data_IF_066873527164
#
_entry.id   IF_066873527164
#
_cell.length_a   1.000
_cell.length_b   1.000
_cell.length_c   1.000
_cell.angle_alpha   90.00
_cell.angle_beta   90.00
_cell.angle_gamma   90.00
#
_symmetry.space_group_name_H-M   'P 1'
#
loop_
_entity.id
_entity.type
_entity.pdbx_description
1 polymer ?
#
# COMPACT_ATOMS: atom_id res chain seq x y z
N UNK A 1 1.44 19.47 -19.55
CA UNK A 1 1.23 18.14 -19.21
C UNK A 1 1.87 17.63 -18.36
N UNK A 2 0.39 16.92 -17.54
CA UNK A 2 1.02 16.53 -16.62
C UNK A 2 0.38 15.29 -15.98
N UNK A 3 1.47 14.64 -14.88
CA UNK A 3 1.57 13.15 -14.64
C UNK A 3 0.66 12.48 -13.91
N UNK A 4 -0.04 11.75 -14.26
CA UNK A 4 -0.51 10.93 -13.16
C UNK A 4 -0.02 9.67 -12.59
N UNK A 5 -0.12 9.53 -11.36
CA UNK A 5 0.30 8.00 -10.83
C UNK A 5 -0.88 7.48 -10.25
N UNK A 6 -1.04 5.98 -9.93
CA UNK A 6 -1.80 5.50 -9.45
C UNK A 6 -1.63 4.33 -8.59
N UNK A 7 -1.99 3.78 -7.78
CA UNK A 7 -2.40 2.84 -7.15
C UNK A 7 -2.80 1.76 -6.15
N UNK A 8 -2.81 1.16 -5.77
CA UNK A 8 -4.08 -0.04 -4.57
C UNK A 8 -3.44 -1.32 -4.61
N UNK A 9 -4.67 -1.41 -3.68
CA UNK A 9 -4.31 -2.77 -3.32
C UNK A 9 -5.51 -3.49 -2.75
N UNK A 10 -5.49 -4.51 -2.24
CA UNK A 10 -6.24 -5.36 -1.80
C UNK A 10 -6.26 -6.51 -0.61
N UNK A 11 -7.58 -6.32 0.09
CA UNK A 11 -7.61 -7.75 0.43
C UNK A 11 -7.42 -9.09 -0.03
N UNK A 12 -6.52 -10.18 0.18
CA UNK A 12 -5.97 -11.27 -0.23
C UNK A 12 -5.63 -11.46 -1.84
N UNK A 13 -6.00 -10.56 -2.41
CA UNK A 13 -6.11 -10.31 -3.87
C UNK A 13 -5.48 -8.89 -4.63
N UNK A 14 -4.35 -9.01 -5.02
CA UNK A 14 -3.66 -7.76 -5.42
C UNK A 14 -3.93 -6.65 -6.31
N UNK A 15 -3.41 -6.17 -6.85
CA UNK A 15 -3.63 -5.20 -7.95
C UNK A 15 -2.30 -4.65 -8.13
N UNK A 16 -2.15 -3.41 -9.17
CA UNK A 16 -1.74 -2.52 -9.42
C UNK A 16 -1.90 -1.71 -11.25
N UNK A 17 -1.26 -0.64 -10.92
CA UNK A 17 -1.44 0.18 -11.91
C UNK A 17 -0.88 1.50 -12.02
N UNK A 18 -0.05 1.46 -13.09
CA UNK A 18 0.60 3.04 -13.28
C UNK A 18 -0.03 2.79 -14.95
N UNK A 19 -0.75 4.16 -15.32
CA UNK A 19 -1.05 4.97 -16.50
C UNK A 19 0.23 6.07 -15.97
N UNK A 20 0.87 6.10 -17.65
CA UNK A 20 1.46 7.16 -18.01
C UNK A 20 1.53 7.27 -19.20
N UNK A 21 1.36 8.94 -19.71
CA UNK A 21 1.14 9.38 -20.87
C UNK A 21 2.47 9.17 -21.45
N UNK A 22 2.85 8.48 -22.55
CA UNK A 22 4.18 8.94 -23.08
C UNK A 22 4.37 9.77 -23.96
N UNK A 23 5.35 10.36 -23.55
CA UNK A 23 5.84 11.19 -24.07
C UNK A 23 7.28 11.38 -23.92
N UNK A 24 7.74 11.19 -24.71
CA UNK A 24 9.86 10.52 -25.07
C UNK A 24 10.36 12.08 -25.12
N UNK A 25 9.86 12.89 -23.71
CA UNK A 25 10.53 14.11 -23.67
C UNK A 25 11.37 14.13 -22.04
N UNK A 26 12.65 13.65 -21.84
CA UNK A 26 13.30 13.96 -20.72
C UNK A 26 13.44 14.98 -19.88
N UNK A 27 12.09 15.98 -20.13
CA UNK A 27 12.09 17.03 -18.95
C UNK A 27 12.12 16.92 -17.28
N UNK A 28 12.81 16.98 -16.78
CA UNK A 28 12.68 16.65 -15.61
C UNK A 28 11.98 18.12 -15.25
N UNK A 29 10.53 18.10 -14.33
CA UNK A 29 10.33 19.48 -13.72
C UNK A 29 10.86 19.91 -12.43
N UNK A 30 11.08 21.50 -12.67
CA UNK A 30 11.62 21.97 -11.78
C UNK A 30 10.61 22.22 -10.69
N UNK A 31 11.08 22.48 -9.43
CA UNK A 31 10.04 22.16 -8.28
C UNK A 31 9.07 23.42 -8.22
N UNK A 32 8.11 23.58 -8.69
CA UNK A 32 6.65 24.33 -8.10
C UNK A 32 6.60 23.16 -7.48
N UNK A 33 5.98 23.37 -6.26
CA UNK A 33 5.00 22.78 -5.49
C UNK A 33 3.83 22.19 -5.68
N UNK A 34 3.66 21.08 -6.86
CA UNK A 34 2.20 21.50 -6.77
C UNK A 34 1.67 20.07 -5.33
N UNK A 35 0.38 20.51 -5.17
CA UNK A 35 0.33 20.02 -3.57
C UNK A 35 -0.77 18.47 -4.40
N UNK A 36 0.18 17.84 -4.62
CA UNK A 36 -0.42 16.54 -5.14
C UNK A 36 -0.98 15.74 -4.26
N UNK A 37 -2.48 15.03 -4.23
CA UNK A 37 -3.00 13.96 -3.25
C UNK A 37 -2.70 12.91 -3.47
N UNK A 38 -2.30 11.85 -2.13
CA UNK A 38 -1.92 10.44 -2.14
C UNK A 38 -3.53 10.04 -1.36
N UNK A 39 -4.02 8.96 -2.15
CA UNK A 39 -5.55 8.45 -1.50
C UNK A 39 -5.34 6.79 -1.35
N UNK A 40 -5.46 6.66 -0.34
CA UNK A 40 -5.96 4.83 0.04
C UNK A 40 -7.01 3.92 0.22
N UNK A 41 -7.08 3.36 -0.12
CA UNK A 41 -8.64 2.21 0.32
C UNK A 41 -8.61 1.41 0.74
N UNK A 42 -9.45 0.75 1.83
CA UNK A 42 -10.01 0.01 2.53
C UNK A 42 -11.21 -0.86 2.49
N UNK A 43 -10.91 -1.89 3.91
CA UNK A 43 -12.31 -2.47 4.24
C UNK A 43 -13.24 -1.80 4.67
N UNK A 44 -14.64 -1.45 4.87
CA UNK A 44 -15.61 -1.04 5.68
C UNK A 44 -16.06 0.19 5.10
N UNK A 45 -15.76 0.33 3.46
CA UNK A 45 -15.64 1.59 2.52
C UNK A 45 -14.00 2.92 3.60
N UNK A 46 -13.46 2.26 3.84
CA UNK A 46 -12.55 3.65 4.58
C UNK A 46 -11.50 4.07 3.06
N UNK A 47 -11.78 5.50 3.41
CA UNK A 47 -10.95 5.96 2.41
C UNK A 47 -9.89 7.06 3.26
N UNK A 48 -8.25 6.96 2.99
CA UNK A 48 -7.81 8.57 3.61
C UNK A 48 -6.98 9.21 2.76
N UNK A 49 -6.74 10.26 3.08
CA UNK A 49 -5.79 10.96 2.03
C UNK A 49 -4.80 12.04 2.44
N UNK A 50 -3.96 12.40 1.95
CA UNK A 50 -3.03 12.92 2.77
C UNK A 50 -2.28 13.41 1.66
N UNK A 51 -1.96 15.27 1.41
CA UNK A 51 -0.62 15.44 0.84
C UNK A 51 0.63 15.55 0.96
N UNK A 52 1.07 15.11 2.35
CA UNK A 52 2.12 15.34 2.90
C UNK A 52 3.29 13.71 3.29
N UNK A 53 2.11 12.55 3.00
CA UNK A 53 2.61 11.29 3.56
C UNK A 53 2.77 11.22 5.12
N UNK A 54 2.72 12.11 5.74
CA UNK A 54 2.46 12.36 7.09
C UNK A 54 1.51 12.15 8.25
N UNK A 55 0.38 13.10 7.43
CA UNK A 55 -1.23 13.34 8.02
C UNK A 55 -1.70 12.62 7.18
N UNK A 56 -2.73 11.60 7.55
CA UNK A 56 -3.96 11.08 6.86
C UNK A 56 -5.45 11.52 7.30
N UNK A 57 -6.09 11.93 6.32
CA UNK A 57 -7.46 12.23 6.88
C UNK A 57 -8.13 11.40 6.49
N UNK A 58 -9.22 10.66 7.03
CA UNK A 58 -10.27 10.06 7.12
C UNK A 58 -11.66 10.68 5.99
N UNK A 59 -11.88 10.15 4.88
CA UNK A 59 -12.96 10.74 4.05
C UNK A 59 -14.14 9.71 4.12
N UNK A 60 -15.13 10.06 4.06
CA UNK A 60 -16.36 9.93 3.95
C UNK A 60 -17.10 9.43 2.50
N UNK A 61 -16.90 7.75 2.26
CA UNK A 61 -16.82 7.06 1.02
C UNK A 61 -18.52 6.88 0.60
N UNK A 62 -19.85 7.42 1.78
CA UNK A 62 -20.65 6.63 1.41
C UNK A 62 -21.30 5.40 1.54
N UNK A 63 -20.01 4.25 1.67
CA UNK A 63 -20.46 2.95 2.05
C UNK A 63 -19.67 1.89 2.77
N UNK A 64 -20.28 1.02 3.54
CA UNK A 64 -19.08 0.14 4.28
C UNK A 64 -19.08 -1.15 3.41
N UNK A 65 -18.84 -0.96 2.09
CA UNK A 65 -18.43 -2.09 1.09
C UNK A 65 -16.69 -2.17 1.10
N UNK A 66 -16.34 -3.11 1.14
CA UNK A 66 -14.63 -3.04 1.16
C UNK A 66 -14.26 -2.56 -0.41
N UNK A 67 -13.00 -1.65 -0.24
CA UNK A 67 -12.74 -1.46 -1.38
C UNK A 67 -11.66 -1.99 -1.41
N UNK A 68 -11.25 -2.44 -2.96
CA UNK A 68 -9.79 -3.19 -3.37
C UNK A 68 -9.19 -2.20 -4.14
N UNK A 69 -9.53 -1.09 -5.17
CA UNK A 69 -8.63 -0.85 -6.05
C UNK A 69 -8.69 0.59 -6.23
N UNK A 70 -8.09 1.48 -6.45
CA UNK A 70 -7.92 2.58 -6.52
C UNK A 70 -7.41 3.29 -8.24
N UNK A 71 -7.62 4.21 -8.51
CA UNK A 71 -6.93 4.85 -9.49
C UNK A 71 -6.83 6.38 -9.81
N UNK A 72 -6.17 7.09 -10.32
CA UNK A 72 -6.63 8.35 -11.03
C UNK A 72 -6.61 8.33 -12.37
N UNK A 73 -7.46 9.12 -13.52
CA UNK A 73 -7.43 9.29 -14.99
C UNK A 73 -8.26 10.04 -14.84
N UNK A 74 -7.74 11.25 -16.06
CA UNK A 74 -8.93 12.36 -16.75
C UNK A 74 -9.65 13.01 -15.57
N UNK A 75 -8.97 13.76 -14.60
CA UNK A 75 -9.62 14.04 -13.62
C UNK A 75 -9.73 13.90 -12.98
N UNK A 76 -10.03 12.39 -12.63
CA UNK A 76 -11.09 11.56 -11.59
C UNK A 76 -10.44 10.54 -10.86
N UNK A 77 -10.55 10.20 -9.61
CA UNK A 77 -9.75 9.07 -8.48
C UNK A 77 -11.50 8.06 -8.83
N UNK A 78 -10.84 7.00 -9.27
CA UNK A 78 -12.23 5.87 -9.24
C UNK A 78 -11.42 4.97 -8.25
N UNK A 79 -12.62 4.22 -7.30
CA UNK A 79 -12.03 3.39 -6.59
C UNK A 79 -13.15 1.90 -6.81
N UNK A 80 -13.04 0.72 -6.62
CA UNK A 80 -13.35 -0.49 -7.11
C UNK A 80 -13.80 -1.11 -5.98
N UNK A 81 -14.54 -2.20 -5.52
CA UNK A 81 -14.71 -3.15 -4.51
C UNK A 81 -15.69 -4.17 -4.48
N UNK A 82 -16.26 -4.73 -3.30
CA UNK A 82 -17.58 -5.49 -3.23
C UNK A 82 -18.25 -5.22 -4.02
N UNK A 83 -19.10 -6.70 -4.75
CA UNK A 83 -20.44 -6.51 -4.98
C UNK A 83 -20.72 -5.29 -6.27
N UNK A 84 -19.45 -5.23 -6.92
CA UNK A 84 -19.40 -4.46 -8.22
C UNK A 84 -19.20 -2.68 -7.86
N UNK A 85 -18.87 -2.69 -6.63
CA UNK A 85 -19.10 -1.19 -5.75
C UNK A 85 -18.03 -0.22 -6.84
N UNK A 86 -18.44 0.86 -7.45
CA UNK A 86 -17.40 1.83 -8.10
C UNK A 86 -17.74 3.14 -7.62
N UNK A 87 -16.92 4.35 -7.02
CA UNK A 87 -17.04 5.53 -6.09
C UNK A 87 -16.02 6.00 -7.41
N UNK A 88 -16.86 7.34 -7.69
CA UNK A 88 -15.52 8.30 -8.09
C UNK A 88 -16.00 10.23 -7.40
N UNK A 89 -14.40 10.19 -7.38
CA UNK A 89 -13.90 12.09 -6.90
C UNK A 89 -13.13 12.58 -7.70
N UNK A 90 -13.76 13.89 -8.18
CA UNK A 90 -12.75 14.97 -8.77
C UNK A 90 -11.75 15.70 -7.83
N UNK A 91 -11.75 15.75 -6.45
CA UNK A 91 -10.95 16.33 -5.13
C UNK A 91 -10.69 14.79 -4.61
N UNK A 92 -10.84 13.70 -4.44
CA UNK A 92 -10.15 13.15 -3.14
C UNK A 92 -11.14 13.44 -1.95
N UNK A 93 -11.92 13.98 -1.38
CA UNK A 93 -12.43 14.21 -0.56
C UNK A 93 -14.29 14.29 -0.39
N UNK A 94 -14.46 14.21 -1.81
CA UNK A 94 -15.98 13.54 -1.69
C UNK A 94 -16.63 12.74 -2.87
N UNK A 95 -16.77 11.68 -2.52
CA UNK A 95 -17.16 10.61 -3.76
C UNK A 95 -18.63 10.15 -3.58
N UNK A 96 -18.49 9.81 -5.42
CA UNK A 96 -20.41 9.62 -5.76
C UNK A 96 -20.06 8.31 -6.06
N UNK A 97 -20.89 7.01 -5.93
CA UNK A 97 -21.54 5.72 -6.15
C UNK A 97 -21.66 5.89 -7.46
N UNK A 98 -21.79 5.07 -8.54
CA UNK A 98 -21.87 4.80 -9.68
C UNK A 98 -22.16 3.43 -10.08
N UNK A 99 -22.98 3.11 -11.02
CA UNK A 99 -23.88 2.23 -11.27
C UNK A 99 -22.51 1.26 -12.22
N UNK A 100 -21.76 -0.19 -11.77
CA UNK A 100 -21.03 -1.02 -12.57
C UNK A 100 -21.83 -2.10 -13.64
N UNK A 101 -23.07 -2.34 -12.75
CA UNK A 101 -24.18 -3.66 -13.95
C UNK A 101 -24.00 -4.37 -13.23
N UNK A 102 -22.56 -4.98 -12.36
CA UNK A 102 -22.45 -6.11 -11.41
C UNK A 102 -22.80 -6.14 -10.26
N UNK A 103 -22.70 -7.63 -9.49
CA UNK A 103 -22.75 -7.69 -8.17
C UNK A 103 -21.17 -8.68 -8.31
N UNK A 104 -20.71 -8.29 -9.07
CA UNK A 104 -19.14 -9.37 -8.41
C UNK A 104 -18.45 -8.17 -7.90
N UNK A 105 -17.08 -8.68 -7.33
CA UNK A 105 -16.41 -8.32 -6.68
C UNK A 105 -15.42 -7.57 -8.04
N UNK A 106 -14.98 -6.39 -7.86
CA UNK A 106 -14.01 -5.86 -8.73
C UNK A 106 -12.83 -5.37 -7.91
N UNK A 107 -11.82 -5.59 -8.28
CA UNK A 107 -9.82 -5.56 -7.38
C UNK A 107 -9.49 -4.91 -8.19
N UNK A 108 -8.93 -4.72 -9.21
CA UNK A 108 -8.24 -3.90 -10.38
C UNK A 108 -8.92 -2.95 -10.79
N UNK A 109 -8.29 -1.33 -11.06
CA UNK A 109 -8.70 -0.63 -11.68
C UNK A 109 -7.10 0.29 -12.02
N UNK A 110 -7.36 0.61 -13.63
CA UNK A 110 -6.27 1.43 -14.28
C UNK A 110 -7.10 2.55 -15.26
N UNK A 111 -6.09 3.66 -15.29
CA UNK A 111 -6.97 4.39 -16.48
C UNK A 111 -5.47 4.27 -17.50
N UNK A 112 -6.28 4.44 -18.85
CA UNK A 112 -4.87 4.48 -20.05
C UNK A 112 -5.31 4.54 -21.38
N UNK A 113 -5.09 4.93 -22.57
CA UNK A 113 -5.68 5.13 -23.62
C UNK A 113 -7.27 5.45 -23.72
N UNK A 114 -7.14 6.46 -23.10
CA UNK A 114 -8.37 7.06 -22.69
C UNK A 114 -10.00 6.80 -22.09
N UNK A 115 -9.49 5.03 -21.35
CA UNK A 115 -10.08 4.44 -20.87
C UNK A 115 -9.73 4.07 -19.20
N UNK A 116 -11.06 4.28 -18.68
CA UNK A 116 -10.86 3.30 -17.18
C UNK A 116 -11.43 2.00 -17.36
N UNK A 117 -10.54 0.63 -16.52
CA UNK A 117 -11.04 -1.10 -16.93
C UNK A 117 -10.48 -1.07 -15.88
N UNK A 118 -11.62 -1.70 -15.45
CA UNK A 118 -11.51 -2.99 -13.82
C UNK A 118 -11.71 -3.82 -14.26
N UNK A 119 -11.01 -4.75 -13.14
CA UNK A 119 -11.26 -6.18 -13.32
C UNK A 119 -11.37 -6.57 -12.25
N UNK A 120 -12.03 -8.13 -11.76
CA UNK A 120 -12.77 -8.78 -10.73
C UNK A 120 -12.95 -10.55 -10.88
N UNK A 121 -14.20 -10.62 -10.44
CA UNK A 121 -14.78 -11.94 -10.33
C UNK A 121 -14.92 -12.84 -11.29
N UNK A 122 -14.64 -13.80 -11.49
CA UNK A 122 -15.24 -15.01 -12.95
C UNK A 122 -14.34 -14.02 -13.96
N UNK A 123 -13.65 -13.22 -14.20
CA UNK A 123 -13.34 -12.52 -15.31
C UNK A 123 -13.49 -11.60 -15.72
N UNK A 124 -14.43 -10.94 -14.80
CA UNK A 124 -15.03 -9.45 -14.77
C UNK A 124 -14.35 -8.56 -15.43
N UNK A 125 -14.61 -7.55 -16.55
CA UNK A 125 -14.21 -6.58 -16.79
C UNK A 125 -15.12 -5.70 -17.37
N UNK A 126 -15.05 -4.57 -16.63
CA UNK A 126 -15.59 -3.59 -17.21
C UNK A 126 -14.76 -2.04 -17.53
N UNK A 127 -15.18 -1.30 -18.47
CA UNK A 127 -14.58 -0.36 -19.56
C UNK A 127 -15.39 1.18 -19.13
N UNK A 128 -15.22 2.40 -18.90
CA UNK A 128 -15.40 3.27 -18.95
C UNK A 128 -14.93 4.47 -19.29
N UNK A 129 -15.14 5.75 -20.65
CA UNK A 129 -14.39 6.49 -20.85
C UNK A 129 -14.95 7.52 -20.16
N UNK A 130 -15.27 7.64 -19.06
CA UNK A 130 -15.73 8.79 -18.22
C UNK A 130 -15.89 8.74 -16.80
N UNK A 131 -15.47 7.50 -16.63
CA UNK A 131 -15.38 6.95 -15.05
C UNK A 131 -16.97 6.94 -15.12
N UNK A 132 -17.56 7.09 -15.44
CA UNK A 132 -19.44 7.68 -14.78
C UNK A 132 -19.97 6.06 -15.28
N UNK A 133 -19.90 5.84 -16.52
CA UNK A 133 -20.55 5.45 -17.33
C UNK A 133 -20.23 3.86 -17.27
N UNK A 134 -20.13 2.65 -17.15
CA UNK A 134 -19.43 1.56 -17.17
C UNK A 134 -20.07 0.16 -18.20
N UNK A 135 -19.32 -0.07 -19.13
CA UNK A 135 -20.04 -0.66 -20.19
C UNK A 135 -18.99 -2.51 -19.75
N UNK A 136 -19.78 -3.90 -19.88
CA UNK A 136 -19.36 -4.96 -19.72
C UNK A 136 -18.32 -5.41 -20.72
N UNK A 137 -17.46 -5.83 -20.89
CA UNK A 137 -16.55 -6.31 -21.43
C UNK A 137 -15.93 -7.16 -21.48
N UNK A 138 -16.57 -8.15 -19.98
CA UNK A 138 -16.31 -9.03 -19.88
C UNK A 138 -15.66 -10.51 -20.64
N UNK A 139 -14.84 -10.61 -20.72
CA UNK A 139 -14.45 -12.37 -21.37
C UNK A 139 -15.52 -13.63 -21.23
N UNK A 140 -16.47 -13.90 -22.55
CA UNK A 140 -17.50 -14.79 -22.29
C UNK A 140 -17.07 -16.10 -22.47
N UNK A 141 -15.56 -16.25 -22.88
CA UNK A 141 -14.69 -17.30 -22.95
C UNK A 141 -14.10 -17.94 -21.72
N UNK A 142 -14.75 -18.78 -21.27
CA UNK A 142 -14.69 -20.25 -20.24
C UNK A 142 -13.13 -20.77 -21.23
N UNK A 143 -11.98 -20.19 -20.85
CA UNK A 143 -11.00 -20.40 -21.19
C UNK A 143 -10.54 -22.09 -21.11
N UNK A 144 -10.73 -22.68 -22.60
CA UNK A 144 -10.60 -24.49 -22.62
C UNK A 144 -9.10 -24.76 -21.96
N UNK A 145 -8.46 -24.20 -20.88
CA UNK A 145 -7.19 -24.25 -20.77
C UNK A 145 -7.93 -24.16 -18.70
N UNK A 146 -8.61 -23.68 -18.44
CA UNK A 146 -9.18 -23.90 -17.01
C UNK A 146 -9.28 -25.31 -16.48
N UNK A 147 -9.23 -26.57 -17.10
CA UNK A 147 -9.93 -27.42 -16.35
C UNK A 147 -8.75 -28.25 -15.96
N UNK A 148 -8.23 -27.74 -15.00
CA UNK A 148 -6.97 -28.88 -14.08
C UNK A 148 -7.22 -28.71 -12.82
N UNK A 149 -7.92 -27.09 -12.29
CA UNK A 149 -7.83 -27.12 -11.16
C UNK A 149 -9.73 -26.45 -11.08
N UNK A 150 -9.90 -27.24 -9.97
CA UNK A 150 -11.41 -26.80 -9.47
C UNK A 150 -11.27 -26.14 -8.14
N UNK A 151 -10.36 -24.96 -8.70
CA UNK A 151 -10.32 -23.67 -7.51
C UNK A 151 -11.26 -22.27 -7.36
N UNK A 152 -11.87 -22.05 -6.49
CA UNK A 152 -13.00 -21.03 -6.97
C UNK A 152 -12.39 -19.85 -7.86
N UNK A 153 -10.85 -19.71 -7.31
CA UNK A 153 -10.48 -18.06 -6.99
C UNK A 153 -9.57 -18.60 -9.19
N UNK A 154 -9.78 -19.69 -9.72
CA UNK A 154 -9.12 -19.71 -10.82
C UNK A 154 -9.08 -18.85 -11.92
N UNK A 155 -10.59 -18.56 -11.90
CA UNK A 155 -11.05 -17.11 -12.51
C UNK A 155 -10.94 -16.01 -13.17
N UNK A 156 -10.16 -15.70 -11.24
CA UNK A 156 -10.81 -14.15 -10.87
C UNK A 156 -9.36 -13.46 -11.47
N UNK A 157 -9.58 -12.11 -11.96
CA UNK A 157 -8.45 -11.26 -12.35
C UNK A 157 -8.68 -10.11 -11.11
N UNK A 158 -6.91 -10.33 -10.78
CA UNK A 158 -6.43 -9.52 -9.89
C UNK A 158 -5.86 -7.89 -10.22
N UNK A 159 -5.43 -8.06 -11.04
CA UNK A 159 -3.97 -6.70 -11.68
C UNK A 159 -4.57 -6.62 -13.24
N UNK A 160 -4.22 -5.03 -13.61
CA UNK A 160 -4.30 -4.84 -14.62
C UNK A 160 -3.85 -3.26 -14.89
N UNK A 161 -3.17 -3.46 -16.25
CA UNK A 161 -2.40 -2.06 -16.01
C UNK A 161 -2.75 -2.18 -17.96
N UNK A 162 -2.01 -0.89 -17.97
CA UNK A 162 -1.44 0.04 -18.97
C UNK A 162 -0.11 0.37 -19.24
N UNK A 163 0.10 0.10 -20.76
CA UNK A 163 1.38 0.80 -21.55
C UNK A 163 2.01 -0.03 -22.56
N UNK A 164 2.44 0.45 -23.53
CA UNK A 164 2.36 0.71 -24.65
C UNK A 164 1.84 0.17 -25.53
N UNK A 165 0.41 1.26 -25.25
CA UNK A 165 -0.73 1.09 -26.09
C UNK A 165 -1.13 -0.17 -25.55
N UNK A 166 -1.27 -1.38 -24.71
CA UNK A 166 -1.55 -2.06 -24.52
C UNK A 166 -1.76 -2.28 -23.10
N UNK A 167 -3.40 -2.63 -23.04
CA UNK A 167 -3.95 -3.08 -21.25
C UNK A 167 -3.73 -4.73 -21.36
N UNK A 168 -2.85 -4.90 -20.33
CA UNK A 168 -2.79 -6.34 -19.69
C UNK A 168 -3.40 -6.43 -18.25
N UNK A 169 -4.15 -7.43 -18.22
CA UNK A 169 -4.65 -8.02 -17.02
C UNK A 169 -4.46 -9.59 -16.46
N UNK A 170 -3.82 -9.86 -14.92
CA UNK A 170 -3.41 -10.74 -14.35
C UNK A 170 -4.03 -11.50 -13.48
N UNK A 171 -4.38 -12.43 -13.50
CA UNK A 171 -5.17 -13.50 -12.33
C UNK A 171 -5.29 -14.77 -11.92
N UNK A 172 -5.55 -15.43 -11.13
CA UNK A 172 -5.76 -16.89 -10.99
C UNK A 172 -5.15 -18.35 -12.12
N UNK A 173 -4.83 -19.22 -12.15
CA UNK A 173 -4.27 -20.36 -12.46
C UNK A 173 -3.63 -19.56 -14.05
N UNK A 174 -2.38 -18.36 -13.40
CA UNK A 174 -1.46 -17.84 -14.44
C UNK A 174 -2.33 -16.93 -15.68
N UNK A 175 -3.22 -16.86 -15.51
CA UNK A 175 -4.59 -15.90 -16.36
C UNK A 175 -3.40 -14.53 -17.12
N UNK A 176 -3.35 -14.42 -17.92
CA UNK A 176 -3.50 -13.35 -18.45
C UNK A 176 -4.15 -13.08 -19.90
N UNK A 177 -4.27 -12.00 -19.72
CA UNK A 177 -5.26 -11.31 -20.82
C UNK A 177 -4.55 -9.85 -21.42
N UNK A 178 -4.58 -9.52 -22.74
CA UNK A 178 -4.61 -8.50 -22.86
C UNK A 178 -5.66 -7.25 -24.61
N UNK A 179 -5.33 -6.52 -24.43
CA UNK A 179 -6.18 -5.10 -25.30
C UNK A 179 -5.89 -4.41 -25.61
N UNK A 180 -5.98 -4.10 -26.76
CA UNK A 180 -5.20 -2.76 -27.62
C UNK A 180 -6.53 -1.75 -27.51
N UNK A 181 -7.67 -2.25 -27.25
CA UNK A 181 -8.82 -1.23 -26.99
C UNK A 181 -9.29 -1.21 -26.11
N UNK A 182 -9.13 -2.20 -24.94
CA UNK A 182 -10.12 -2.31 -23.60
C UNK A 182 -11.25 -3.19 -23.74
N UNK A 183 -12.09 -3.54 -25.20
CA UNK A 183 -12.96 -4.24 -25.31
C UNK A 183 -12.74 -5.47 -25.70
N UNK A 184 -11.83 -5.91 -26.79
CA UNK A 184 -11.52 -7.18 -26.92
C UNK A 184 -10.11 -7.73 -26.37
N UNK A 185 -10.38 -8.64 -25.70
CA UNK A 185 -9.07 -9.23 -24.82
C UNK A 185 -8.86 -10.66 -25.51
N UNK A 186 -7.58 -10.53 -25.75
CA UNK A 186 -7.14 -12.16 -26.01
C UNK A 186 -6.24 -12.45 -24.74
N UNK A 187 -6.40 -13.85 -24.86
CA UNK A 187 -5.70 -14.90 -23.85
C UNK A 187 -4.03 -15.06 -23.85
N UNK A 188 -2.89 -14.83 -23.06
CA UNK A 188 -1.66 -14.64 -23.45
C UNK A 188 -1.40 -15.97 -22.25
N UNK A 189 -0.35 -16.85 -23.15
CA UNK A 189 0.44 -18.39 -21.73
C UNK A 189 0.92 -17.48 -20.89
N UNK A 190 0.54 -17.62 -19.33
CA UNK A 190 1.11 -17.23 -18.57
C UNK A 190 2.02 -18.34 -18.34
N UNK A 191 2.83 -19.06 -19.13
CA UNK A 191 4.10 -20.34 -18.79
C UNK A 191 2.99 -21.32 -17.74
N UNK A 192 1.57 -21.53 -18.33
CA UNK A 192 0.82 -22.26 -17.42
C UNK A 192 1.42 -23.65 -17.48
N UNK A 193 1.57 -24.18 -18.66
CA UNK A 193 2.14 -25.50 -19.20
C UNK A 193 3.74 -25.91 -18.41
N UNK A 194 4.16 -24.86 -17.66
CA UNK A 194 5.23 -25.36 -17.13
C UNK A 194 5.36 -25.26 -15.58
N UNK A 195 4.20 -25.34 -15.15
CA UNK A 195 3.71 -25.44 -13.53
C UNK A 195 3.18 -26.27 -13.37
N UNK A 196 3.21 -27.31 -12.46
CA UNK A 196 2.59 -28.40 -11.73
C UNK A 196 1.33 -28.25 -10.74
N UNK A 197 1.13 -26.47 -10.14
CA UNK A 197 0.27 -26.11 -9.68
C UNK A 197 -0.23 -25.35 -9.62
N UNK A 198 -1.70 -24.71 -9.22
CA UNK A 198 -1.73 -22.98 -9.96
C UNK A 198 -1.41 -22.30 -9.59
N UNK A 199 -1.07 -21.39 -10.47
CA UNK A 199 -0.24 -19.77 -9.87
C UNK A 199 -1.25 -19.08 -9.57
N UNK A 200 -1.07 -17.96 -9.11
CA UNK A 200 -1.87 -16.81 -8.98
C UNK A 200 -1.07 -15.71 -9.33
N UNK A 201 -1.41 -14.98 -10.14
CA UNK A 201 -0.43 -13.28 -10.35
C UNK A 201 -1.54 -12.30 -9.87
N UNK A 202 -0.88 -11.87 -8.93
CA UNK A 202 -1.85 -11.03 -8.10
C UNK A 202 -1.58 -9.36 -8.53
N UNK A 203 -0.39 -8.95 -9.47
CA UNK A 203 -0.33 -7.54 -9.48
C UNK A 203 0.50 -7.56 -10.56
N UNK A 204 0.58 -6.15 -11.34
CA UNK A 204 1.27 -5.89 -12.63
C UNK A 204 1.36 -4.45 -12.55
N UNK A 205 2.67 -4.18 -13.54
CA UNK A 205 2.94 -3.13 -13.83
C UNK A 205 3.58 -2.67 -14.82
N UNK A 206 3.78 -1.09 -15.64
CA UNK A 206 4.58 -1.30 -16.77
C UNK A 206 5.41 -0.02 -16.52
N UNK A 207 6.35 -0.11 -16.66
CA UNK A 207 7.36 1.21 -16.80
C UNK A 207 8.67 0.88 -18.08
N UNK A 208 9.19 1.80 -18.68
CA UNK A 208 10.63 1.40 -19.59
C UNK A 208 10.92 -0.01 -20.54
N UNK A 209 9.62 -0.03 -21.16
CA UNK A 209 8.60 -1.06 -22.38
C UNK A 209 9.00 -2.23 -21.37
N UNK A 210 8.44 -2.51 -20.80
CA UNK A 210 9.05 -3.73 -19.96
C UNK A 210 7.54 -3.81 -18.87
N UNK A 211 6.99 -5.18 -18.93
CA UNK A 211 5.96 -5.57 -17.73
C UNK A 211 6.54 -5.94 -16.64
N UNK A 212 5.90 -5.61 -15.40
CA UNK A 212 6.45 -6.66 -14.53
C UNK A 212 5.44 -7.49 -13.85
N UNK A 213 5.00 -8.35 -13.40
CA UNK A 213 4.13 -9.08 -12.93
C UNK A 213 4.33 -9.86 -11.57
N UNK A 214 3.51 -9.88 -10.57
CA UNK A 214 4.22 -10.85 -9.04
C UNK A 214 3.01 -11.33 -8.68
N UNK A 215 3.01 -12.58 -7.73
CA UNK A 215 2.22 -13.26 -7.55
C UNK A 215 2.78 -14.21 -6.31
N UNK A 216 1.61 -15.08 -6.00
CA UNK A 216 2.13 -16.61 -5.31
C UNK A 216 3.49 -16.54 -5.01
N UNK A 217 3.77 -17.46 -3.67
CA UNK A 217 4.77 -18.15 -3.46
C UNK A 217 6.60 -17.49 -4.31
N UNK A 218 6.31 -15.95 -3.99
CA UNK A 218 7.35 -15.01 -5.00
C UNK A 218 7.09 -15.28 -6.31
N UNK A 219 6.85 -15.65 -7.00
CA UNK A 219 6.75 -15.68 -8.76
C UNK A 219 6.63 -14.33 -9.54
N UNK A 220 7.87 -13.97 -9.85
CA UNK A 220 7.75 -12.69 -10.91
C UNK A 220 7.96 -13.07 -12.10
N UNK A 221 6.98 -12.13 -13.13
CA UNK A 221 7.75 -12.33 -14.45
C UNK A 221 7.46 -11.26 -15.20
N UNK A 222 8.38 -11.23 -16.32
CA UNK A 222 8.82 -10.00 -17.07
C UNK A 222 8.35 -10.20 -18.79
N UNK A 223 7.74 -9.21 -19.24
CA UNK A 223 7.82 -8.93 -21.09
C UNK A 223 7.66 -7.73 -21.25
N UNK A 224 8.72 -8.04 -22.68
CA UNK A 224 8.65 -5.89 -23.27
C UNK A 224 7.60 -6.00 -23.96
N UNK A 225 6.31 -6.71 -24.08
CA UNK A 225 5.59 -6.86 -24.99
C UNK A 225 3.78 -7.03 -24.50
N UNK A 226 3.85 -7.84 -23.38
CA UNK A 226 2.89 -8.34 -22.51
C UNK A 226 2.65 -9.53 -23.45
N UNK A 227 2.72 -10.18 -24.42
CA UNK A 227 2.55 -11.34 -24.55
C UNK A 227 3.15 -12.52 -24.22
N UNK A 228 5.20 -11.95 -24.68
CA UNK A 228 5.59 -13.24 -24.15
C UNK A 228 6.80 -12.75 -22.98
N UNK A 229 6.44 -14.22 -21.96
CA UNK A 229 6.63 -13.66 -20.70
C UNK A 229 8.00 -14.55 -20.19
N UNK A 230 8.77 -13.86 -19.33
CA UNK A 230 10.29 -14.87 -18.69
C UNK A 230 9.90 -14.80 -17.21
N UNK A 231 9.86 -15.71 -16.91
CA UNK A 231 10.05 -15.79 -15.36
C UNK A 231 11.11 -15.33 -15.09
N UNK A 232 11.69 -14.70 -13.60
CA UNK A 232 12.65 -14.29 -13.29
C UNK A 232 12.17 -14.89 -11.57
N UNK A 233 13.66 -14.97 -10.92
CA UNK A 233 13.94 -15.26 -9.87
C UNK A 233 13.88 -14.00 -9.32
N UNK A 234 12.66 -14.22 -8.46
CA UNK A 234 12.94 -13.27 -6.50
C UNK A 234 13.21 -13.53 -5.29
N UNK A 235 13.84 -14.50 -5.29
CA UNK A 235 14.85 -14.80 -3.88
C UNK A 235 13.77 -14.84 -2.95
N UNK A 236 13.07 -15.01 -2.89
CA UNK A 236 11.44 -14.95 -1.75
C UNK A 236 10.65 -16.53 -2.21
N UNK A 237 9.81 -17.01 -1.15
CA UNK A 237 8.67 -18.40 -1.30
C UNK A 237 7.22 -17.76 -0.77
N UNK A 238 7.80 -15.59 -0.49
CA UNK A 238 6.82 -15.18 0.17
C UNK A 238 5.66 -14.76 -0.90
N UNK A 239 4.16 -14.79 -0.53
CA UNK A 239 3.19 -13.78 -1.99
C UNK A 239 3.70 -12.43 -2.02
N UNK A 240 3.54 -12.15 -3.03
CA UNK A 240 4.25 -10.86 -3.52
C UNK A 240 2.70 -10.39 -4.15
N UNK A 241 2.30 -9.42 -3.67
CA UNK A 241 1.19 -8.70 -4.25
C UNK A 241 0.79 -7.02 -4.50
N UNK A 242 2.15 -6.83 -4.20
CA UNK A 242 1.53 -5.47 -4.83
C UNK A 242 3.21 -4.57 -5.56
N UNK A 243 3.15 -4.11 -6.45
CA UNK A 243 4.02 -3.89 -7.49
C UNK A 243 4.14 -2.42 -8.20
N UNK A 244 5.02 -1.63 -8.20
CA UNK A 244 4.99 -0.13 -8.63
C UNK A 244 6.29 0.40 -9.20
N UNK A 245 6.70 1.02 -9.88
CA UNK A 245 8.09 1.66 -10.36
C UNK A 245 8.29 3.22 -9.75
N UNK A 246 9.33 3.81 -9.92
CA UNK A 246 9.74 5.10 -9.82
C UNK A 246 10.90 5.52 -10.91
N UNK A 247 10.63 6.53 -11.62
CA UNK A 247 11.62 7.00 -12.27
C UNK A 247 12.93 7.77 -12.03
N UNK A 248 13.01 7.58 -10.48
CA UNK A 248 13.77 8.27 -9.94
C UNK A 248 13.86 7.94 -8.19
N UNK A 249 15.14 7.44 -8.14
CA UNK A 249 15.44 6.50 -6.15
C UNK A 249 15.44 8.31 -5.19
N UNK A 250 14.52 8.78 -5.78
CA UNK A 250 14.46 10.39 -4.93
C UNK A 250 16.13 11.08 -4.74
N UNK A 251 16.13 11.79 -3.70
CA UNK A 251 17.31 12.89 -3.46
C UNK A 251 18.71 11.82 -2.37
N UNK A 252 18.14 10.87 -1.94
CA UNK A 252 19.17 10.17 -0.95
C UNK A 252 20.11 9.74 -1.81
N UNK A 253 21.53 10.30 -0.89
CA UNK A 253 22.87 10.37 -1.42
C UNK A 253 22.71 8.69 -1.42
N UNK A 254 23.01 7.83 -2.66
CA UNK A 254 22.57 6.89 -2.76
C UNK A 254 25.17 6.60 -2.87
N UNK A 255 25.96 5.91 -1.42
CA UNK A 255 27.16 5.62 -1.81
C UNK A 255 26.99 4.34 -2.67
N UNK A 256 28.23 4.70 -3.45
CA UNK A 256 28.85 3.04 -4.20
C UNK A 256 27.85 2.71 -5.38
N UNK A 257 28.13 1.50 -5.69
CA UNK A 257 27.64 1.14 -7.04
C UNK A 257 26.32 1.40 -7.23
N UNK A 258 25.20 1.19 -6.55
CA UNK A 258 24.08 1.80 -6.56
C UNK A 258 23.41 2.62 -6.97
N UNK A 259 24.53 3.94 -6.87
CA UNK A 259 24.38 5.09 -7.27
C UNK A 259 24.43 5.56 -8.52
N UNK A 260 24.53 4.79 -9.35
CA UNK A 260 24.94 5.06 -11.05
C UNK A 260 23.19 4.26 -11.65
N UNK A 261 22.93 3.07 -10.78
CA UNK A 261 21.65 2.56 -11.36
C UNK A 261 20.48 3.10 -10.72
N UNK A 262 20.65 3.80 -9.69
CA UNK A 262 19.54 4.51 -9.72
C UNK A 262 18.98 5.67 -10.56
N UNK A 263 19.88 6.37 -11.08
CA UNK A 263 19.09 7.46 -12.51
C UNK A 263 18.33 6.86 -13.15
N UNK A 264 18.00 5.44 -13.39
CA UNK A 264 17.43 4.78 -14.05
C UNK A 264 16.10 4.30 -13.35
N UNK A 265 16.04 4.89 -12.28
CA UNK A 265 14.46 4.11 -11.41
C UNK A 265 14.70 2.65 -10.96
N UNK A 266 13.37 2.52 -10.19
CA UNK A 266 13.69 1.14 -9.46
C UNK A 266 12.26 0.49 -9.52
N UNK A 267 11.99 -0.62 -9.34
CA UNK A 267 10.50 -1.29 -8.96
C UNK A 267 10.83 -1.63 -7.62
N UNK A 268 9.50 -1.53 -6.98
CA UNK A 268 9.15 -2.05 -5.57
C UNK A 268 8.27 -3.11 -5.12
N UNK A 269 8.67 -4.41 -5.23
CA UNK A 269 6.83 -5.02 -4.90
C UNK A 269 6.91 -5.32 -3.32
N UNK A 270 5.75 -5.26 -3.00
CA UNK A 270 5.15 -5.90 -1.17
C UNK A 270 4.64 -7.34 -1.04
N UNK A 271 4.42 -7.32 -0.15
CA UNK A 271 4.05 -8.84 0.14
C UNK A 271 3.45 -9.24 1.65
N UNK A 272 3.46 -10.15 1.73
CA UNK A 272 3.03 -11.08 3.03
C UNK A 272 4.39 -10.92 4.17
N UNK A 273 4.12 -10.47 5.70
CA UNK A 273 4.92 -10.63 6.25
C UNK A 273 6.37 -9.43 5.94
N UNK A 274 5.74 -8.10 5.47
CA UNK A 274 6.26 -6.95 5.56
C UNK A 274 7.03 -7.34 4.40
N UNK A 275 7.34 -8.32 3.56
CA UNK A 275 8.18 -8.15 2.77
C UNK A 275 8.10 -7.63 1.65
N UNK A 276 9.78 -6.79 1.06
CA UNK A 276 10.01 -5.70 0.53
C UNK A 276 10.89 -5.88 -0.53
N UNK A 277 10.79 -6.14 -1.77
CA UNK A 277 11.79 -6.58 -2.57
C UNK A 277 12.43 -5.32 -3.78
N UNK A 278 13.42 -5.17 -4.61
CA UNK A 278 13.33 -4.13 -5.26
C UNK A 278 14.33 -4.75 -6.27
N UNK A 279 13.96 -3.61 -7.40
CA UNK A 279 15.09 -4.49 -8.77
C UNK A 279 14.78 -3.04 -10.09
N UNK A 280 16.16 -3.03 -10.29
CA UNK A 280 16.48 -1.89 -11.31
C UNK A 280 15.84 -2.04 -12.72
N UNK A 281 16.03 -3.06 -13.15
CA UNK A 281 15.87 -4.13 -14.17
C UNK A 281 14.62 -4.93 -14.55
N UNK A 282 13.88 -5.37 -13.15
CA UNK A 282 12.63 -6.27 -13.35
C UNK A 282 13.22 -7.54 -13.99
N UNK A 283 14.41 -8.12 -13.85
CA UNK A 283 14.98 -9.58 -13.43
C UNK A 283 15.87 -10.15 -12.60
N UNK A 284 16.46 -9.14 -11.70
CA UNK A 284 17.46 -9.09 -10.35
C UNK A 284 16.57 -8.67 -9.35
N UNK A 285 16.18 -9.16 -8.43
CA UNK A 285 15.26 -8.78 -7.13
C UNK A 285 16.13 -8.13 -6.42
N UNK A 286 16.25 -7.67 -5.08
CA UNK A 286 17.12 -7.75 -3.69
C UNK A 286 16.33 -7.23 -3.14
N UNK A 287 16.27 -8.20 -1.86
CA UNK A 287 15.02 -8.34 -0.57
C UNK A 287 15.60 -7.21 -0.03
N UNK A 288 14.64 -6.37 0.81
CA UNK A 288 14.96 -5.08 1.75
C UNK A 288 14.75 -5.35 3.00
N UNK A 289 15.12 -5.31 4.03
CA UNK A 289 14.91 -5.48 5.45
C UNK A 289 14.21 -4.36 5.92
N UNK A 290 12.65 -4.88 6.49
CA UNK A 290 12.21 -4.26 7.07
C UNK A 290 11.11 -5.17 8.02
N UNK A 291 11.50 -4.32 9.09
CA UNK A 291 11.09 -5.62 10.13
C UNK A 291 9.28 -5.51 10.55
N UNK A 292 8.54 -5.87 9.75
CA UNK A 292 6.84 -6.05 9.71
C UNK A 292 6.52 -7.13 10.28
N UNK A 293 5.75 -8.07 10.68
CA UNK A 293 4.89 -8.89 10.50
C UNK A 293 3.86 -8.77 9.98
N UNK A 294 3.19 -7.58 9.49
CA UNK A 294 1.80 -7.68 8.83
C UNK A 294 2.30 -7.67 7.18
N UNK A 295 1.22 -8.11 6.65
CA UNK A 295 1.06 -7.90 5.17
C UNK A 295 1.19 -6.93 4.95
N UNK A 296 1.62 -6.55 3.78
CA UNK A 296 1.59 -5.39 3.00
C UNK A 296 0.96 -5.62 1.42
N UNK A 297 0.28 -4.77 1.61
CA UNK A 297 -0.98 -5.06 0.22
C UNK A 297 -0.66 -4.17 -0.80
N UNK A 298 -0.51 -3.47 -0.85
CA UNK A 298 -0.15 -2.12 -2.01
C UNK A 298 1.34 -1.51 -1.93
N UNK A 299 1.78 -0.82 -3.20
CA UNK A 299 2.64 -0.27 -2.96
C UNK A 299 2.81 1.30 -4.45
N UNK A 300 2.68 2.28 -3.95
CA UNK A 300 3.12 3.83 -4.86
C UNK A 300 4.20 4.18 -4.64
N UNK A 301 4.60 5.07 -6.07
CA UNK A 301 5.34 6.02 -6.09
C UNK A 301 4.56 7.35 -6.09
N UNK A 302 4.69 8.47 -5.65
CA UNK A 302 4.14 10.51 -6.11
C UNK A 302 5.34 11.08 -5.56
N UNK A 303 5.28 12.38 -5.83
CA UNK A 303 5.98 13.31 -4.95
C UNK A 303 7.18 13.03 -4.73
N UNK A 304 8.06 12.02 -5.17
CA UNK A 304 9.11 11.83 -4.84
C UNK A 304 9.07 11.03 -4.05
N UNK A 305 8.11 10.13 -3.34
CA UNK A 305 8.09 8.91 -2.07
C UNK A 305 7.13 7.73 -2.72
N UNK A 306 7.68 6.87 -1.76
CA UNK A 306 6.86 5.85 -2.42
C UNK A 306 6.24 5.64 -0.76
N UNK A 307 4.91 4.96 -0.92
CA UNK A 307 3.90 4.66 0.28
C UNK A 307 3.12 3.36 -0.05
N UNK A 308 3.80 2.63 0.70
CA UNK A 308 3.16 1.03 1.41
C UNK A 308 1.74 0.76 2.09
N UNK A 309 1.13 0.37 1.91
CA UNK A 309 -0.41 0.26 2.76
C UNK A 309 -0.53 -1.51 3.13
N UNK A 310 -1.17 -1.91 4.37
CA UNK A 310 -1.57 -3.23 4.75
C UNK A 310 -2.59 -3.03 5.80
N UNK A 311 -2.25 -4.34 6.28
CA UNK A 311 -3.02 -5.23 7.74
C UNK A 311 -2.82 -3.89 8.53
N UNK A 312 -4.09 -3.67 9.11
CA UNK A 312 -4.12 -3.41 10.51
C UNK A 312 -4.05 -1.30 10.45
N UNK A 313 -3.86 -0.78 9.12
CA UNK A 313 -3.88 0.34 8.83
C UNK A 313 -2.53 0.82 8.91
N UNK A 314 -1.93 -0.35 8.22
CA UNK A 314 -0.26 0.14 8.37
C UNK A 314 -0.23 0.66 7.05
N UNK A 315 0.91 1.86 7.40
CA UNK A 315 0.99 3.05 6.03
C UNK A 315 2.88 2.83 6.35
N UNK A 316 3.75 2.70 5.83
CA UNK A 316 5.12 2.90 5.83
C UNK A 316 5.29 3.80 4.47
N UNK A 317 5.90 4.34 4.45
CA UNK A 317 7.00 5.51 3.65
C UNK A 317 8.42 5.45 3.24
N UNK A 318 9.04 5.48 2.14
CA UNK A 318 10.03 5.56 1.35
C UNK A 318 10.31 6.39 0.32
N UNK A 319 12.05 7.22 0.68
CA UNK A 319 12.11 7.83 -0.59
C UNK A 319 13.01 7.45 -1.62
N UNK A 320 13.97 6.32 -0.92
CA UNK A 320 14.58 5.67 -1.94
C UNK A 320 14.24 3.99 -2.59
N UNK A 321 12.87 3.66 -2.02
CA UNK A 321 12.71 1.88 -2.08
C UNK A 321 13.49 1.39 -1.11
N UNK A 322 14.54 1.59 -0.55
CA UNK A 322 15.36 1.05 0.30
C UNK A 322 14.73 1.39 2.31
N UNK A 323 15.35 2.50 2.28
CA UNK A 323 15.18 2.70 3.60
C UNK A 323 13.01 2.90 4.21
N UNK A 324 12.39 2.52 4.56
CA UNK A 324 11.12 2.31 5.08
C UNK A 324 11.43 3.01 7.12
N UNK A 325 10.13 4.29 6.66
CA UNK A 325 9.41 4.63 7.69
C UNK A 325 8.01 4.45 8.06
N UNK A 326 7.42 3.69 9.36
CA UNK A 326 6.34 3.72 9.24
C UNK A 326 5.52 4.67 9.76
N UNK A 327 4.34 5.43 9.39
CA UNK A 327 3.37 6.14 9.49
C UNK A 327 2.50 6.26 10.07
N UNK A 328 1.92 6.99 10.89
CA UNK A 328 0.46 6.35 11.66
C UNK A 328 -0.51 7.07 10.63
N UNK A 329 -1.76 6.06 10.26
CA UNK A 329 -2.71 6.22 9.98
C UNK A 329 -3.73 7.33 10.33
N UNK A 330 -4.59 7.96 9.74
CA UNK A 330 -5.05 9.02 10.44
C UNK A 330 -6.52 8.36 11.63
N UNK A 331 -6.16 6.98 11.73
CA UNK A 331 -7.31 6.28 12.68
C UNK A 331 -6.28 6.02 13.89
N UNK A 332 -5.08 5.50 13.88
CA UNK A 332 -3.94 5.73 14.74
C UNK A 332 -3.35 6.84 15.61
N UNK A 333 -4.03 7.96 15.25
CA UNK A 333 -3.58 9.18 16.01
C UNK A 333 -4.65 9.08 16.92
N UNK A 334 -5.01 8.17 18.08
CA UNK A 334 -5.38 8.32 19.57
C UNK A 334 -4.49 9.69 19.88
N UNK A 335 -4.64 10.83 19.43
CA UNK A 335 -4.60 11.99 20.48
C UNK A 335 -5.53 11.75 21.36
N UNK A 336 -5.05 11.21 22.48
CA UNK A 336 -6.11 10.67 23.69
C UNK A 336 -5.49 11.58 24.75
N UNK A 337 -6.38 12.76 24.98
CA UNK A 337 -6.24 13.27 26.36
C UNK A 337 -5.49 12.32 27.41
N UNK A 338 -4.66 13.54 27.84
CA UNK A 338 -3.47 12.94 29.16
C UNK A 338 -4.89 13.65 29.63
N UNK A 339 -4.96 12.80 30.80
CA UNK A 339 -6.29 12.60 31.91
C UNK A 339 -5.53 13.49 33.25
N UNK A 340 -4.44 13.02 33.04
CA UNK A 340 -3.32 13.51 34.22
C UNK A 340 -1.89 13.54 34.14
N UNK A 341 -1.22 13.99 34.34
CA UNK A 341 0.35 13.67 34.83
C UNK A 341 0.56 13.65 36.66
N UNK A 342 0.99 12.67 36.97
CA UNK A 342 1.41 12.31 38.28
C UNK A 342 2.65 11.97 38.73
N UNK A 343 3.37 12.55 40.02
CA UNK A 343 4.61 11.96 40.80
C UNK A 343 4.50 10.35 41.28
N UNK A 344 4.96 9.76 40.64
CA UNK A 344 5.27 7.62 41.48
C UNK A 344 6.30 7.56 41.83
N UNK A 345 6.59 8.15 42.98
CA UNK A 345 7.70 7.84 43.44
C UNK A 345 9.38 8.76 42.64
N UNK A 346 8.96 9.81 42.21
CA UNK A 346 9.65 10.77 41.76
C UNK A 346 9.71 10.81 40.02
N UNK A 347 8.88 9.67 39.44
CA UNK A 347 8.95 9.50 37.95
C UNK A 347 7.75 10.43 37.79
N UNK A 348 7.42 10.88 36.39
CA UNK A 348 6.57 10.85 35.68
C UNK A 348 5.58 9.92 35.55
N UNK A 349 4.90 9.67 35.96
CA UNK A 349 3.46 8.94 35.46
C UNK A 349 2.35 10.08 34.86
N UNK A 350 2.34 8.99 33.56
CA UNK A 350 1.33 9.81 32.58
C UNK A 350 -0.09 9.07 32.24
N UNK A 351 -0.98 9.30 32.58
CA UNK A 351 -2.53 9.00 32.51
C UNK A 351 -3.22 9.16 31.54
N UNK A 352 -3.87 8.31 30.82
CA UNK A 352 -4.32 8.57 29.47
C UNK A 352 -5.34 6.95 29.52
N UNK A 353 -6.42 7.05 29.42
CA UNK A 353 -7.19 5.81 29.02
C UNK A 353 -7.75 4.82 27.99
N UNK A 354 -7.07 4.09 27.89
CA UNK A 354 -7.02 3.02 27.32
C UNK A 354 -6.15 3.43 25.50
N UNK A 355 -4.53 3.54 26.32
CA UNK A 355 -3.72 4.83 25.57
C UNK A 355 -3.06 3.51 24.35
N UNK A 356 -3.18 1.88 24.58
CA UNK A 356 -2.79 0.81 23.75
C UNK A 356 -1.46 1.33 23.57
N UNK A 357 -0.28 1.48 24.53
CA UNK A 357 0.83 1.46 23.74
C UNK A 357 1.46 0.38 24.42
N UNK A 358 2.28 -0.07 23.96
CA UNK A 358 3.11 -0.92 24.26
C UNK A 358 4.67 -0.64 24.93
N UNK A 359 5.57 -1.19 25.62
CA UNK A 359 7.05 -0.67 25.51
C UNK A 359 7.64 -1.11 24.51
N UNK A 360 8.37 0.25 23.86
CA UNK A 360 9.13 0.73 22.90
C UNK A 360 8.68 1.25 21.97
N UNK A 361 7.25 1.60 22.24
CA UNK A 361 6.23 2.72 21.59
C UNK A 361 7.01 4.04 21.76
N UNK A 362 7.05 4.41 20.06
CA UNK A 362 7.50 6.00 20.85
C UNK A 362 6.52 7.07 19.97
N UNK A 363 6.29 8.01 21.02
CA UNK A 363 5.49 9.08 21.27
C UNK A 363 5.94 10.57 21.31
N UNK A 364 5.19 11.27 20.67
CA UNK A 364 5.39 12.56 20.77
C UNK A 364 4.18 13.65 21.87
N UNK A 365 4.81 15.03 22.66
CA UNK A 365 3.70 15.49 23.42
C UNK A 365 3.21 16.75 22.55
N UNK A 366 1.73 17.04 23.01
CA UNK A 366 1.36 18.05 22.25
C UNK A 366 0.83 18.70 23.15
N UNK A 367 0.30 20.48 23.81
CA UNK A 367 -0.01 20.97 24.71
C UNK A 367 -0.77 22.36 24.09
N UNK A 368 -1.62 22.53 24.99
CA UNK A 368 -2.23 24.24 24.56
C UNK A 368 -1.33 25.10 25.96
N UNK A 369 -0.95 24.81 26.72
CA UNK A 369 0.34 25.45 27.58
C UNK A 369 1.82 25.11 27.58
N UNK A 370 1.76 24.60 28.51
CA UNK A 370 3.53 24.43 28.78
C UNK A 370 3.74 22.68 29.05
N UNK A 371 4.41 21.71 28.39
CA UNK A 371 4.16 20.70 28.54
C UNK A 371 5.14 20.67 30.69
N UNK A 372 4.79 19.11 31.11
CA UNK A 372 5.94 18.71 32.37
C UNK A 372 7.02 18.70 32.00
N UNK A 373 8.11 19.70 33.33
CA UNK A 373 9.27 19.25 33.08
C UNK A 373 9.67 18.01 32.61
N UNK A 374 10.89 18.26 32.03
CA UNK A 374 11.81 16.90 31.13
C UNK A 374 11.04 16.34 29.89
N UNK A 375 9.92 17.36 29.29
CA UNK A 375 8.75 16.86 28.20
C UNK A 375 9.60 17.84 27.58
N UNK A 376 9.25 17.76 26.31
CA UNK A 376 9.74 19.03 25.06
C UNK A 376 8.94 18.68 23.59
N UNK A 377 8.18 19.58 23.29
CA UNK A 377 7.68 19.77 21.49
C UNK A 377 8.78 19.00 20.99
N UNK A 378 7.75 18.44 20.60
CA UNK A 378 8.54 18.35 18.18
C UNK A 378 9.87 16.65 19.16
N UNK A 379 9.85 16.71 19.98
CA UNK A 379 10.54 15.77 20.71
C UNK A 379 9.94 13.73 21.06
N UNK A 380 11.13 12.98 20.35
CA UNK A 380 10.32 11.89 20.24
C UNK A 380 10.96 10.93 21.98
N UNK A 381 9.67 10.13 22.35
CA UNK A 381 10.01 9.70 23.70
C UNK A 381 9.60 8.32 23.50
N UNK A 382 10.13 6.98 24.57
CA UNK A 382 10.35 6.05 24.02
C UNK A 382 9.21 5.36 25.01
N UNK A 383 8.21 4.44 25.18
CA UNK A 383 7.56 4.30 26.18
C UNK A 383 8.02 2.87 26.96
N UNK A 384 8.64 3.20 28.06
CA UNK A 384 10.00 2.21 28.92
C UNK A 384 9.00 1.16 30.16
N UNK A 385 7.70 1.73 30.58
CA UNK A 385 6.94 0.68 31.36
C UNK A 385 5.09 1.28 31.19
N UNK A 386 4.91 0.33 31.08
CA UNK A 386 3.13 0.67 31.30
C UNK A 386 2.79 -0.70 32.52
N UNK A 387 2.69 -0.17 33.49
CA UNK A 387 2.10 -0.80 34.63
C UNK A 387 0.33 -1.03 34.43
N UNK A 388 -0.36 -0.44 33.78
CA UNK A 388 -1.75 -0.44 33.94
C UNK A 388 -2.30 0.16 31.99
N UNK A 389 -3.19 -0.60 31.93
CA UNK A 389 -3.73 0.12 30.45
C UNK A 389 -4.61 1.62 30.72
N UNK A 390 -4.17 2.02 31.68
CA UNK A 390 -4.52 3.81 31.95
C UNK A 390 -3.60 4.29 32.49
N UNK A 391 -2.15 3.92 32.13
CA UNK A 391 -0.93 4.57 32.83
C UNK A 391 0.28 4.07 31.75
N UNK A 392 1.39 4.89 31.59
CA UNK A 392 2.48 4.45 31.01
C UNK A 392 3.75 6.02 31.45
N UNK A 393 4.95 4.93 31.94
CA UNK A 393 5.78 5.94 31.63
C UNK A 393 6.88 5.98 30.29
N UNK A 394 7.95 7.30 30.54
CA UNK A 394 8.58 7.56 28.68
C UNK A 394 10.21 7.63 29.37
N UNK A 395 10.86 7.68 28.80
CA UNK A 395 12.28 8.09 28.45
C UNK A 395 12.72 8.83 26.95
N UNK A 396 14.13 9.25 27.32
CA UNK A 396 14.34 9.90 26.07
C UNK A 396 15.01 8.74 25.23
N UNK A 397 15.51 7.99 25.29
CA UNK A 397 15.70 7.00 24.91
C UNK A 397 15.32 5.73 25.03
N UNK A 398 15.62 4.94 24.04
CA UNK A 398 15.14 3.63 24.03
C UNK A 398 14.95 2.44 25.09
N UNK A 399 16.22 2.61 26.19
CA UNK A 399 16.36 2.07 27.10
C UNK A 399 16.52 2.97 28.42
N UNK A 400 16.36 4.04 28.50
CA UNK A 400 16.81 4.90 29.49
C UNK A 400 15.96 5.07 30.77
N UNK A 401 16.42 5.71 31.49
CA UNK A 401 15.75 5.57 32.65
C UNK A 401 14.48 6.38 32.56
N UNK A 402 13.52 6.17 33.27
CA UNK A 402 12.25 7.00 33.44
C UNK A 402 12.28 8.74 33.74
N UNK A 403 11.30 9.74 32.71
CA UNK A 403 11.47 11.10 33.11
C UNK A 403 11.23 11.83 34.86
N UNK A 404 11.86 12.44 35.11
CA UNK A 404 11.83 12.56 37.06
C UNK A 404 10.74 13.37 36.08
N UNK A 405 9.78 13.44 37.48
CA UNK A 405 8.45 13.97 37.58
C UNK A 405 9.09 15.67 38.55
N UNK A 406 8.60 16.62 38.62
CA UNK A 406 9.05 18.05 38.97
C UNK A 406 7.98 19.11 38.86
N UNK A 407 7.10 18.76 37.71
CA UNK A 407 5.57 19.64 37.81
C UNK A 407 5.05 19.13 36.70
N UNK A 408 3.37 19.56 36.49
CA UNK A 408 2.36 19.08 35.96
C UNK A 408 2.48 19.82 34.30
N UNK A 409 3.15 20.97 34.08
CA UNK A 409 3.34 21.96 32.89
C UNK A 409 1.94 22.57 33.43
N UNK A 410 1.41 23.88 31.93
CA UNK A 410 0.21 23.95 32.52
C UNK A 410 -0.65 24.47 31.10
N UNK A 411 -1.72 24.03 30.86
CA UNK A 411 -2.88 23.87 29.48
C UNK A 411 -3.16 22.21 29.36
N UNK A 412 -4.10 21.86 28.47
CA UNK A 412 -4.27 20.14 28.05
C UNK A 412 -3.36 19.63 27.43
N UNK A 413 -2.64 18.85 28.11
CA UNK A 413 -1.54 17.67 27.25
C UNK A 413 -2.36 17.24 26.43
N UNK A 414 -1.62 16.21 25.20
CA UNK A 414 -1.89 15.08 24.90
C UNK A 414 -1.00 14.65 24.17
N UNK A 415 -0.75 13.05 23.78
CA UNK A 415 0.26 12.40 23.49
C UNK A 415 -0.14 12.19 21.55
N UNK A 416 0.60 11.63 20.83
CA UNK A 416 0.28 11.37 19.79
C UNK A 416 1.31 9.96 19.55
N UNK A 417 1.12 8.55 18.55
CA UNK A 417 2.32 8.09 18.13
C UNK A 417 3.35 8.50 17.59
N UNK A 418 4.63 8.45 17.69
CA UNK A 418 5.44 8.96 17.07
C UNK A 418 6.31 7.38 16.85
N UNK A 419 6.52 7.56 15.53
CA UNK A 419 7.05 5.86 15.41
C UNK A 419 8.34 6.32 14.56
N UNK A 420 9.32 5.28 15.62
CA UNK A 420 10.80 4.55 15.83
C UNK A 420 11.46 4.36 14.65
N UNK A 421 12.46 4.98 13.96
CA UNK A 421 13.38 4.44 13.34
C UNK A 421 13.87 2.68 13.81
N UNK A 422 13.26 1.90 13.16
CA UNK A 422 13.82 0.26 13.43
C UNK A 422 15.09 -0.07 12.86
N UNK A 423 16.15 0.24 13.42
CA UNK A 423 17.49 -0.11 12.89
C UNK A 423 17.80 -1.26 13.62
N UNK A 424 17.40 -2.90 12.92
CA UNK A 424 17.42 -4.22 13.17
C UNK A 424 18.86 -4.68 12.90
N UNK A 425 19.45 -5.50 13.02
CA UNK A 425 20.51 -6.12 13.02
C UNK A 425 20.13 -7.52 12.57
N UNK A 426 20.54 -7.92 11.31
CA UNK A 426 20.23 -9.33 11.09
C UNK A 426 20.75 -10.40 11.78
N UNK A 427 19.60 -11.69 12.33
CA UNK A 427 19.67 -13.14 12.59
C UNK A 427 18.87 -13.56 11.25
N UNK A 428 19.34 -14.61 10.57
CA UNK A 428 18.57 -15.41 9.52
C UNK A 428 18.31 -16.69 10.33
N UNK A 429 16.47 -16.39 11.26
CA UNK A 429 16.37 -17.99 11.22
C UNK A 429 15.01 -18.25 10.41
N UNK A 430 15.45 -19.32 9.90
CA UNK A 430 14.75 -19.57 8.25
C UNK A 430 13.05 -21.11 9.02
N UNK A 431 13.49 -21.02 10.38
CA UNK A 431 12.73 -22.89 10.27
C UNK A 431 11.42 -22.64 11.27
N UNK A 432 11.69 -21.80 12.05
CA UNK A 432 10.40 -22.27 13.44
C UNK A 432 8.88 -21.57 13.40
N UNK A 433 8.12 -21.17 11.98
CA UNK A 433 6.74 -20.43 12.19
C UNK A 433 5.71 -21.31 11.60
N UNK A 434 5.37 -22.38 11.23
CA UNK A 434 4.56 -23.39 11.28
C UNK A 434 3.92 -23.72 12.49
N UNK A 435 4.66 -23.89 13.89
CA UNK A 435 4.00 -24.34 14.96
C UNK A 435 3.25 -23.45 16.26
N UNK A 436 3.41 -22.13 15.90
CA UNK A 436 2.72 -22.00 17.05
C UNK A 436 1.62 -20.88 16.59
N UNK A 437 0.50 -21.37 15.66
CA UNK A 437 -0.76 -21.03 15.56
C UNK A 437 -1.96 -21.85 16.20
N UNK A 438 -1.87 -22.18 17.37
CA UNK A 438 -2.45 -22.70 18.10
C UNK A 438 -3.00 -22.46 19.65
N UNK A 439 -3.15 -20.88 19.67
CA UNK A 439 -3.82 -20.71 21.24
C UNK A 439 -4.77 -19.73 21.05
N UNK A 440 -5.64 -19.51 21.14
CA UNK A 440 -6.58 -19.07 21.03
C UNK A 440 -6.74 -18.00 22.40
N UNK A 441 -6.65 -16.85 23.05
CA UNK A 441 -7.54 -15.98 23.66
C UNK A 441 -8.59 -15.05 22.87
N UNK A 442 -9.42 -15.06 23.75
CA UNK A 442 -10.27 -13.70 23.34
C UNK A 442 -9.77 -12.27 23.24
N UNK A 443 -9.32 -11.63 22.35
CA UNK A 443 -8.91 -10.01 22.74
C UNK A 443 -9.86 -9.60 22.52
N UNK A 444 -10.51 -8.20 22.86
CA UNK A 444 -11.83 -7.43 22.42
C UNK A 444 -11.58 -7.23 21.14
N UNK A 445 -12.10 -7.08 20.02
CA UNK A 445 -11.81 -6.84 19.13
C UNK A 445 -11.91 -5.55 19.11
N UNK A 446 -11.25 -4.31 18.53
CA UNK A 446 -10.59 -3.28 17.93
C UNK A 446 -10.37 -3.88 16.72
N UNK A 447 -11.67 -3.78 16.06
CA UNK A 447 -11.38 -3.76 14.37
C UNK A 447 -10.68 -2.81 13.57
N UNK A 448 -9.20 -2.69 13.52
CA UNK A 448 -8.46 -1.60 13.01
C UNK A 448 -8.62 -2.31 11.69
N UNK A 449 -9.13 -0.99 10.74
CA UNK A 449 -10.00 -1.53 9.08
C UNK A 449 -8.28 -1.75 8.53
N UNK A 450 -8.74 -2.80 7.47
CA UNK A 450 -6.99 -2.87 6.46
C UNK A 450 -7.03 -2.00 5.59
N UNK A 451 -5.93 -1.70 5.15
CA UNK A 451 -5.65 -0.50 3.80
C UNK A 451 -5.51 -1.57 2.66
N UNK A 452 -6.15 -1.35 1.87
CA UNK A 452 -6.05 -2.05 0.50
C UNK A 452 -5.60 -1.64 -0.75
N UNK A 453 -5.53 -0.35 -0.89
CA UNK A 453 -5.44 0.99 -2.04
C UNK A 453 -4.36 1.94 -1.36
N UNK A 454 -3.48 2.32 -2.80
CA UNK A 454 -3.37 3.59 -2.54
C UNK A 454 -2.80 4.18 -3.75
N UNK A 455 -3.28 5.52 -4.21
CA UNK A 455 -2.80 6.29 -5.57
C UNK A 455 -2.04 7.83 -4.94
N UNK A 456 -2.01 8.34 -5.89
CA UNK A 456 -1.22 9.31 -6.02
C UNK A 456 -1.76 10.44 -7.05
N UNK A 457 -1.85 11.85 -7.11
CA UNK A 457 -2.27 12.66 -8.27
C UNK A 457 -1.68 13.66 -7.78
N UNK A 458 -0.80 14.44 -8.85
CA UNK A 458 -0.24 16.19 -8.72
C UNK A 458 -1.48 17.03 -9.17
N UNK A 459 -2.85 16.55 -9.29
CA UNK A 459 -3.72 17.61 -9.88
C UNK A 459 -5.14 17.61 -8.78
N UNK A 460 -5.12 17.01 -7.84
CA UNK A 460 -5.90 17.26 -6.60
C UNK A 460 -5.32 18.08 -5.33
#
# INVERSE_FOLDING_TARGET
MRYIFIILSVFIFSLTVISCKSSDDDDVPSSTSSNGLFVTVGDNGIILTSSDVKSWTKRTSGTTKNLYGVTYGDGLVVTVGDNGTILTSSSGTSWTSRTSGTTKNLYGVTYGGGLFVTVGDNGTILTSSDGTTWANTSTNERTTLGRYFSQPDANHLYGVTYGDGLFVTVGGDATIFTSSNGTTWTERDGLRSKWVLPQYFKAITYRKKLFVLVGRNGRTLNSPDGITWKQRKSGTKYNLVGITYSPSCGKAEWKGLDAGLCKNGIFVSVGKNGRILTSFDGNWWVKRTFKLPEWLYAVTYGNGTFVTVGVNGVIITSFDGISWTKRASGDQIKSTDIASVRNTGGDLEIRSTGHGLDIGDVIRFTTTGTLPTGLALFTDYYVVAVPINNSFYVSATKSGTQIVYTDEGTGKHAWQSSIALYEGTEQDDEEDTERRARASFPVPSVTIDTLHAVTYSDQL
#
